data_IF_832512337246
#
_entry.id   IF_832512337246
#
_cell.length_a   1.000
_cell.length_b   1.000
_cell.length_c   1.000
_cell.angle_alpha   90.00
_cell.angle_beta   90.00
_cell.angle_gamma   90.00
#
_symmetry.space_group_name_H-M   'P 1'
#
loop_
_entity.id
_entity.type
_entity.pdbx_description
1 polymer ?
#
# COMPACT_ATOMS: atom_id res chain seq x y z
N UNK A 1 -27.32 -8.61 20.93
CA UNK A 1 -26.78 -7.22 19.74
C UNK A 1 -27.30 -7.75 18.70
N UNK A 2 -27.91 -8.21 17.52
CA UNK A 2 -27.42 -8.59 15.99
C UNK A 2 -26.95 -7.26 15.64
N UNK A 3 -25.56 -7.50 14.95
CA UNK A 3 -25.13 -6.33 13.99
C UNK A 3 -25.89 -6.73 12.53
N UNK A 4 -26.73 -5.73 12.39
CA UNK A 4 -27.32 -5.37 10.94
C UNK A 4 -26.01 -5.36 9.98
N UNK A 5 -25.48 -6.27 8.83
CA UNK A 5 -24.69 -6.31 8.16
C UNK A 5 -25.20 -4.79 6.97
N UNK A 6 -24.82 -3.98 7.12
CA UNK A 6 -24.92 -2.59 6.10
C UNK A 6 -25.66 -3.19 5.13
N UNK A 7 -26.72 -2.82 4.26
CA UNK A 7 -27.77 -2.63 2.99
C UNK A 7 -27.02 -2.16 2.05
N UNK A 8 -27.40 -2.52 1.02
CA UNK A 8 -26.53 -1.86 -0.26
C UNK A 8 -26.86 -0.06 -0.36
N UNK A 9 -27.75 -0.19 0.40
CA UNK A 9 -28.79 1.48 0.08
C UNK A 9 -27.31 2.16 1.57
N UNK A 10 -27.39 1.38 2.43
CA UNK A 10 -26.45 2.16 3.54
C UNK A 10 -24.88 2.39 2.95
N UNK A 11 -24.50 1.44 2.44
CA UNK A 11 -23.04 1.71 1.30
C UNK A 11 -23.05 2.86 0.28
N UNK A 12 -24.04 3.07 -0.36
CA UNK A 12 -24.64 4.10 -1.08
C UNK A 12 -24.95 5.71 -0.78
N UNK A 13 -24.96 5.09 0.67
CA UNK A 13 -25.48 6.73 1.58
C UNK A 13 -24.24 7.30 1.91
N UNK A 14 -23.53 6.21 2.34
CA UNK A 14 -22.22 6.36 2.79
C UNK A 14 -21.46 6.67 1.69
N UNK A 15 -21.15 6.63 0.64
CA UNK A 15 -20.34 6.91 -0.87
C UNK A 15 -20.60 8.28 -0.74
N UNK A 16 -21.76 8.54 -1.12
CA UNK A 16 -22.73 10.20 -0.94
C UNK A 16 -21.59 10.96 0.07
N UNK A 17 -21.73 10.36 1.14
CA UNK A 17 -21.43 10.89 2.29
C UNK A 17 -19.56 11.28 2.45
N UNK A 18 -18.84 10.44 1.61
CA UNK A 18 -17.27 10.25 1.35
C UNK A 18 -17.38 11.57 0.80
N UNK A 19 -17.66 11.32 -0.77
CA UNK A 19 -17.87 12.22 -2.19
C UNK A 19 -18.07 14.23 -1.56
N UNK A 20 -19.01 14.12 -0.54
CA UNK A 20 -19.50 15.30 -0.51
C UNK A 20 -18.50 16.24 0.24
N UNK A 21 -18.31 17.05 -0.75
CA UNK A 21 -17.15 18.21 -0.22
C UNK A 21 -17.91 18.93 1.21
N UNK A 22 -19.16 18.89 1.23
CA UNK A 22 -19.90 19.80 2.64
C UNK A 22 -19.46 18.99 3.78
N UNK A 23 -18.92 17.56 3.37
CA UNK A 23 -18.89 16.30 4.75
C UNK A 23 -17.30 16.84 5.60
N UNK A 24 -17.20 17.45 7.11
CA UNK A 24 -16.40 17.40 7.61
C UNK A 24 -15.21 16.28 7.01
N UNK A 25 -13.88 16.57 7.06
CA UNK A 25 -12.47 15.67 6.68
C UNK A 25 -12.60 14.57 7.39
N UNK A 26 -13.03 14.72 8.84
CA UNK A 26 -12.59 14.17 9.88
C UNK A 26 -13.71 12.70 9.83
N UNK A 27 -14.93 12.97 9.59
CA UNK A 27 -16.27 12.57 8.76
C UNK A 27 -15.76 11.56 7.88
N UNK A 28 -15.54 12.25 6.93
CA UNK A 28 -14.96 10.97 5.39
C UNK A 28 -14.25 10.29 5.97
N UNK A 29 -13.08 10.57 6.53
CA UNK A 29 -11.71 9.62 7.26
C UNK A 29 -12.68 8.75 8.23
N UNK A 30 -13.68 8.94 9.00
CA UNK A 30 -14.40 7.64 9.85
C UNK A 30 -14.83 6.29 9.38
N UNK A 31 -15.59 7.50 7.79
CA UNK A 31 -16.44 6.70 7.67
C UNK A 31 -15.36 5.81 6.20
N UNK A 32 -14.32 6.02 5.87
CA UNK A 32 -13.79 5.16 5.00
C UNK A 32 -12.66 3.86 5.76
N UNK A 33 -12.61 4.36 6.68
CA UNK A 33 -11.98 3.67 7.98
C UNK A 33 -12.90 2.51 8.17
N UNK A 34 -14.40 2.80 8.59
CA UNK A 34 -15.42 1.99 8.64
C UNK A 34 -15.54 0.90 7.27
N UNK A 35 -15.65 1.19 6.37
CA UNK A 35 -15.72 0.36 5.37
C UNK A 35 -14.57 -0.73 5.33
N UNK A 36 -13.64 -0.16 5.50
CA UNK A 36 -12.26 -1.16 5.83
C UNK A 36 -12.83 -2.07 7.01
N UNK A 37 -13.38 -1.36 7.75
CA UNK A 37 -12.99 -2.72 9.31
C UNK A 37 -14.51 -3.23 8.94
N UNK A 38 -15.34 -3.18 7.98
CA UNK A 38 -16.20 -4.12 7.69
C UNK A 38 -15.98 -5.64 7.20
N UNK A 39 -14.79 -5.57 6.48
CA UNK A 39 -14.55 -6.84 6.05
C UNK A 39 -15.43 -6.82 4.55
N UNK A 40 -16.18 -6.36 4.49
CA UNK A 40 -17.28 -6.31 3.33
C UNK A 40 -16.61 -6.02 2.16
N UNK A 41 -16.53 -7.05 1.00
CA UNK A 41 -15.80 -7.22 -0.24
C UNK A 41 -16.32 -6.07 -1.24
N UNK A 42 -17.70 -5.74 -0.98
CA UNK A 42 -18.45 -4.31 -1.72
C UNK A 42 -17.43 -3.04 -1.26
N UNK A 43 -16.92 -2.95 -0.24
CA UNK A 43 -16.42 -1.55 -0.13
C UNK A 43 -14.94 -1.78 -1.05
N UNK A 44 -14.53 -2.82 -1.60
CA UNK A 44 -13.21 -2.66 -2.22
C UNK A 44 -12.94 -1.87 -3.40
N UNK A 45 -14.20 -1.64 -4.16
CA UNK A 45 -14.26 -1.20 -5.51
C UNK A 45 -14.63 0.48 -5.22
N UNK A 46 -15.27 0.61 -4.45
CA UNK A 46 -15.19 1.67 -3.59
C UNK A 46 -14.25 2.28 -3.35
N UNK A 47 -13.31 1.59 -2.26
CA UNK A 47 -12.28 2.40 -2.02
C UNK A 47 -10.93 2.38 -2.86
N UNK A 48 -11.18 1.49 -3.72
CA UNK A 48 -10.33 1.76 -5.38
C UNK A 48 -10.37 3.41 -5.98
N UNK A 49 -11.91 3.60 -6.03
CA UNK A 49 -12.51 5.13 -6.61
C UNK A 49 -11.80 5.79 -5.84
N UNK A 50 -11.53 5.94 -4.28
CA UNK A 50 -10.98 7.41 -3.26
C UNK A 50 -9.70 7.18 -3.54
N UNK A 51 -8.98 6.24 -4.12
CA UNK A 51 -7.59 6.24 -4.34
C UNK A 51 -7.05 6.54 -5.63
N UNK A 52 -7.37 6.60 -6.57
CA UNK A 52 -7.70 7.22 -8.03
C UNK A 52 -8.51 8.76 -7.94
N UNK A 53 -9.19 9.17 -7.44
CA UNK A 53 -9.61 10.15 -7.48
C UNK A 53 -8.70 11.49 -6.50
N UNK A 54 -7.69 10.76 -6.21
CA UNK A 54 -6.60 11.67 -5.06
C UNK A 54 -7.42 13.12 -4.22
N UNK A 55 -8.58 12.59 -3.52
CA UNK A 55 -9.28 13.12 -2.93
C UNK A 55 -8.98 13.04 -1.25
N UNK A 56 -9.50 13.94 -0.07
CA UNK A 56 -9.18 14.33 1.18
C UNK A 56 -9.46 12.56 1.86
N UNK A 57 -9.88 11.79 1.57
CA UNK A 57 -9.48 10.45 2.58
C UNK A 57 -8.50 9.37 1.66
N UNK A 58 -7.35 9.73 0.98
CA UNK A 58 -6.55 9.16 -0.16
C UNK A 58 -5.59 7.98 1.03
N UNK A 59 -5.45 8.51 1.79
CA UNK A 59 -4.60 7.70 3.22
C UNK A 59 -5.12 7.07 4.02
N UNK A 60 -6.69 7.03 4.50
CA UNK A 60 -7.63 6.10 4.70
C UNK A 60 -7.99 5.14 4.03
N UNK A 61 -7.93 5.45 2.99
CA UNK A 61 -8.50 4.31 1.84
C UNK A 61 -7.30 3.26 1.49
N UNK A 62 -5.90 3.89 1.05
CA UNK A 62 -4.83 2.97 1.34
C UNK A 62 -4.78 2.00 2.40
N UNK A 63 -5.13 2.50 3.66
CA UNK A 63 -5.05 1.41 5.06
C UNK A 63 -6.50 1.11 4.91
N UNK A 64 -7.73 0.93 4.63
CA UNK A 64 -8.61 0.54 4.36
C UNK A 64 -8.45 -0.76 3.99
N UNK A 65 -8.07 -0.32 1.84
CA UNK A 65 -8.05 -1.39 1.18
C UNK A 65 -6.65 -2.78 1.88
N UNK A 66 -5.75 -2.31 2.73
CA UNK A 66 -4.68 -3.17 3.51
C UNK A 66 -5.33 -3.81 4.32
N UNK A 67 -6.68 -3.85 4.61
CA UNK A 67 -7.68 -4.58 6.13
C UNK A 67 -8.35 -5.87 5.42
N UNK A 68 -8.08 -5.84 4.05
CA UNK A 68 -8.79 -7.08 3.47
C UNK A 68 -7.52 -8.26 2.62
N UNK A 69 -6.29 -8.00 3.55
CA UNK A 69 -5.41 -8.98 3.13
C UNK A 69 -4.76 -9.22 2.01
N UNK A 70 -4.15 -10.30 1.47
CA UNK A 70 -3.69 -10.52 0.28
C UNK A 70 -4.90 -10.83 -0.74
N UNK A 71 -5.52 -9.99 -1.07
CA UNK A 71 -6.37 -9.73 -2.29
C UNK A 71 -5.28 -9.32 -3.57
N UNK A 72 -6.23 -9.83 -4.67
CA UNK A 72 -5.15 -9.43 -5.72
C UNK A 72 -5.70 -8.60 -6.79
N UNK A 73 -7.00 -7.86 -6.34
CA UNK A 73 -7.73 -6.70 -7.15
C UNK A 73 -6.98 -5.47 -5.48
N UNK A 74 -7.05 -5.74 -4.70
CA UNK A 74 -6.51 -4.57 -3.83
C UNK A 74 -4.98 -4.47 -3.84
N UNK A 75 -4.02 -5.35 -3.97
CA UNK A 75 -2.58 -5.64 -4.60
C UNK A 75 -2.67 -4.23 -5.75
N UNK A 76 -3.06 -5.10 -7.08
CA UNK A 76 -3.24 -4.39 -7.91
C UNK A 76 -3.56 -3.27 -8.25
N UNK A 77 -4.54 -2.50 -7.32
CA UNK A 77 -5.26 -1.34 -7.14
C UNK A 77 -3.74 -0.61 -6.59
N UNK A 78 -3.19 -0.81 -5.33
CA UNK A 78 -2.36 -0.31 -5.13
C UNK A 78 -0.85 -0.05 -5.30
N UNK A 79 -0.40 -1.00 -6.59
CA UNK A 79 0.53 -1.20 -7.30
C UNK A 79 0.67 0.11 -8.23
N UNK A 80 -0.96 -0.18 -8.89
CA UNK A 80 -1.09 1.13 -9.48
C UNK A 80 -0.82 2.82 -9.60
N UNK A 81 -2.01 2.54 -7.89
CA UNK A 81 -1.37 3.91 -7.20
C UNK A 81 -0.24 4.08 -7.19
N UNK A 82 0.94 3.12 -6.26
CA UNK A 82 2.06 3.32 -6.20
C UNK A 82 3.03 4.33 -7.19
N UNK A 83 2.65 3.74 -8.68
CA UNK A 83 3.54 3.51 -9.51
C UNK A 83 2.85 5.30 -9.96
N UNK A 84 1.75 5.63 -10.22
CA UNK A 84 0.99 7.28 -9.89
C UNK A 84 2.06 7.88 -9.33
N UNK A 85 1.52 7.85 -7.73
CA UNK A 85 2.48 8.47 -7.13
C UNK A 85 3.98 8.57 -7.16
N UNK A 86 4.74 8.01 -7.80
CA UNK A 86 5.99 7.69 -7.75
C UNK A 86 6.53 8.60 -9.22
N UNK A 87 5.77 8.35 -10.37
CA UNK A 87 5.42 9.26 -11.23
C UNK A 87 5.43 10.70 -10.99
N UNK A 88 4.47 10.94 -10.77
CA UNK A 88 3.94 12.40 -10.35
C UNK A 88 4.84 13.13 -9.23
N UNK A 89 4.87 12.58 -8.50
CA UNK A 89 5.25 13.40 -6.96
C UNK A 89 6.98 12.93 -6.89
N UNK A 90 6.87 11.40 -7.24
CA UNK A 90 8.93 11.50 -6.52
C UNK A 90 7.98 11.04 -4.81
N UNK A 91 9.11 10.55 -4.16
CA UNK A 91 8.71 10.43 -2.67
C UNK A 91 8.28 11.55 -1.96
N UNK A 92 8.33 12.84 -2.67
CA UNK A 92 7.45 14.12 -2.51
C UNK A 92 6.78 14.11 -1.47
N UNK A 93 5.52 13.05 -1.52
CA UNK A 93 4.12 13.37 -1.00
C UNK A 93 4.73 12.41 -0.19
N UNK A 94 5.16 12.34 1.37
CA UNK A 94 5.34 11.63 2.21
C UNK A 94 4.15 10.73 2.83
N UNK A 95 3.60 11.07 3.17
CA UNK A 95 2.23 10.35 3.94
C UNK A 95 1.47 9.82 2.96
N UNK A 96 1.32 9.78 1.60
CA UNK A 96 0.84 9.12 0.44
C UNK A 96 1.48 8.01 0.06
N UNK A 97 2.82 8.46 -0.11
CA UNK A 97 3.86 7.42 -0.45
C UNK A 97 4.02 5.98 0.71
N UNK A 98 4.19 6.67 1.97
CA UNK A 98 4.21 5.91 3.08
C UNK A 98 3.13 4.89 3.62
N UNK A 99 1.91 5.70 3.36
CA UNK A 99 0.69 4.82 3.07
C UNK A 99 0.60 3.75 2.93
N UNK A 100 0.38 4.34 1.21
CA UNK A 100 0.80 2.98 0.22
C UNK A 100 1.69 2.22 0.40
N UNK A 101 3.13 2.89 0.56
CA UNK A 101 3.89 1.72 0.96
C UNK A 101 3.42 -0.13 1.71
N UNK A 102 2.80 0.83 3.06
CA UNK A 102 2.70 0.07 4.29
C UNK A 102 1.51 -0.73 4.05
N UNK A 103 0.35 0.29 3.34
CA UNK A 103 -0.75 -1.04 2.32
C UNK A 103 -0.38 -2.26 1.91
N UNK A 104 0.27 -1.93 0.97
CA UNK A 104 1.13 -2.97 -0.20
C UNK A 104 2.06 -3.60 0.54
N UNK A 105 3.15 -3.52 2.15
CA UNK A 105 3.87 -4.35 2.69
C UNK A 105 2.88 -5.20 3.39
N UNK A 106 1.03 -5.19 4.02
CA UNK A 106 0.40 -6.15 4.30
C UNK A 106 -0.34 -6.79 3.32
N UNK A 107 -0.34 -6.29 2.34
CA UNK A 107 -1.40 -7.13 1.37
C UNK A 107 -0.73 -7.54 0.08
N UNK A 108 0.58 -7.17 -0.20
CA UNK A 108 1.31 -7.34 -1.67
C UNK A 108 1.94 -8.71 -0.83
N UNK A 109 2.22 -10.05 -2.71
CA UNK A 109 2.90 -10.81 -2.79
C UNK A 109 4.12 -10.36 -3.71
N UNK A 110 4.48 -11.66 -4.49
CA UNK A 110 5.79 -11.40 -5.06
C UNK A 110 5.77 -10.18 -6.26
N UNK A 111 4.32 -9.98 -7.03
CA UNK A 111 4.55 -8.66 -7.52
C UNK A 111 4.58 -7.65 -7.00
N UNK A 112 4.52 -7.61 -5.97
CA UNK A 112 4.58 -5.90 -4.76
C UNK A 112 6.52 -6.03 -4.60
N UNK A 113 6.42 -7.34 -4.08
CA UNK A 113 8.17 -7.35 -3.75
C UNK A 113 9.20 -6.89 -4.87
N UNK A 114 8.87 -7.19 -6.08
CA UNK A 114 9.73 -7.10 -7.49
C UNK A 114 9.52 -5.35 -7.93
N UNK A 115 8.21 -4.87 -7.62
CA UNK A 115 8.04 -3.28 -7.76
C UNK A 115 8.84 -2.17 -6.90
N UNK A 116 9.04 -3.01 -5.27
CA UNK A 116 9.23 -2.56 -4.44
C UNK A 116 11.50 -2.58 -4.90
N UNK A 117 11.75 -3.62 -5.08
CA UNK A 117 13.18 -4.15 -5.43
C UNK A 117 13.59 -3.27 -6.66
N UNK A 118 12.46 -3.12 -7.82
CA UNK A 118 13.03 -1.90 -8.88
C UNK A 118 13.02 -0.44 -8.16
N UNK A 119 12.35 -0.42 -7.52
CA UNK A 119 11.91 1.14 -6.93
C UNK A 119 12.92 1.83 -6.09
N UNK A 120 13.99 0.72 -5.13
CA UNK A 120 15.02 1.01 -4.20
C UNK A 120 15.84 2.31 -4.63
N UNK A 121 17.04 1.74 -6.38
CA UNK A 121 17.58 2.64 -6.34
C UNK A 121 17.48 4.35 -6.53
N UNK A 122 15.88 4.49 -6.82
CA UNK A 122 15.53 5.80 -7.15
C UNK A 122 15.07 6.65 -5.44
N UNK A 123 14.97 5.64 -4.92
CA UNK A 123 14.53 6.23 -3.74
C UNK A 123 15.74 6.58 -2.33
N UNK A 124 16.96 5.78 -2.52
CA UNK A 124 18.28 5.97 -1.59
C UNK A 124 18.67 7.01 -1.54
N UNK A 125 18.40 8.21 -1.91
CA UNK A 125 18.25 10.18 -1.66
C UNK A 125 17.59 10.33 -0.52
N UNK A 126 16.66 9.42 -0.40
CA UNK A 126 15.93 9.37 1.43
C UNK A 126 15.73 8.01 1.69
N UNK A 127 16.21 8.37 3.16
CA UNK A 127 16.17 7.35 4.08
C UNK A 127 15.03 7.01 4.88
N UNK A 128 14.22 8.18 4.59
CA UNK A 128 12.64 8.15 5.13
C UNK A 128 11.70 6.51 4.35
N UNK A 129 11.86 7.16 2.81
CA UNK A 129 11.30 6.30 1.51
C UNK A 129 11.94 4.92 1.63
N UNK A 130 13.30 5.40 1.75
CA UNK A 130 14.16 3.29 1.87
C UNK A 130 13.78 2.42 3.13
N UNK A 131 13.56 3.64 4.04
CA UNK A 131 12.89 2.60 5.33
C UNK A 131 11.41 1.74 5.06
N UNK A 132 10.97 3.25 4.33
CA UNK A 132 9.54 2.23 4.20
C UNK A 132 9.31 1.48 3.63
N UNK A 133 9.66 1.01 2.34
CA UNK A 133 10.00 0.11 1.45
C UNK A 133 10.45 -1.34 2.08
N UNK A 134 12.02 -1.39 2.97
CA UNK A 134 12.38 -1.95 4.06
C UNK A 134 11.30 -2.89 4.19
N UNK A 135 10.92 -2.19 5.46
CA UNK A 135 9.78 -2.29 6.30
C UNK A 135 8.64 -3.47 5.45
N UNK A 136 8.15 -2.65 4.47
CA UNK A 136 7.03 -3.38 3.62
C UNK A 136 7.57 -4.97 2.74
N UNK A 137 8.98 -4.53 2.68
CA UNK A 137 9.41 -5.98 2.13
C UNK A 137 10.01 -7.11 3.13
N UNK A 138 9.81 -6.47 4.39
CA UNK A 138 9.97 -7.54 5.82
C UNK A 138 8.50 -8.10 5.93
N UNK A 139 7.75 -7.67 5.75
CA UNK A 139 6.67 -7.52 6.25
C UNK A 139 5.66 -8.35 5.07
N UNK A 140 6.24 -8.30 3.41
CA UNK A 140 5.99 -9.48 2.15
C UNK A 140 6.54 -10.52 3.10
N UNK A 141 7.89 -10.89 3.57
CA UNK A 141 8.39 -11.86 4.07
C UNK A 141 8.64 -12.58 2.23
N UNK A 142 8.88 -14.26 2.71
CA UNK A 142 9.30 -15.22 1.73
C UNK A 142 9.38 -14.49 0.22
N UNK A 143 8.35 -13.88 -0.32
CA UNK A 143 8.23 -13.70 -1.57
C UNK A 143 9.12 -12.41 -2.12
N UNK A 144 9.50 -11.52 -1.06
CA UNK A 144 10.61 -10.53 -1.02
C UNK A 144 12.04 -10.98 -0.78
N UNK A 145 12.15 -11.99 -0.50
CA UNK A 145 13.20 -12.89 -1.03
C UNK A 145 13.63 -13.44 -2.21
N UNK A 146 12.89 -13.92 -2.73
CA UNK A 146 12.91 -14.52 -4.09
C UNK A 146 13.35 -13.42 -5.07
N UNK A 147 12.67 -12.41 -5.10
CA UNK A 147 12.45 -10.94 -5.94
C UNK A 147 14.28 -10.08 -5.73
N UNK A 148 14.42 -10.34 -4.02
CA UNK A 148 15.93 -9.89 -4.34
C UNK A 148 17.49 -10.80 -4.39
N UNK A 149 16.91 -11.92 -4.41
CA UNK A 149 18.19 -13.24 -5.12
C UNK A 149 17.97 -13.12 -6.52
N UNK A 150 16.68 -12.69 -6.83
CA UNK A 150 16.53 -12.21 -8.68
C UNK A 150 17.01 -11.60 -8.89
N UNK A 151 17.34 -9.87 -8.05
CA UNK A 151 17.87 -8.99 -8.45
C UNK A 151 19.81 -8.99 -8.62
N UNK A 152 20.15 -10.21 -7.26
CA UNK A 152 21.10 -10.12 -7.18
C UNK A 152 21.89 -10.70 -8.33
N UNK A 153 21.68 -11.24 -8.82
CA UNK A 153 21.80 -12.69 -10.28
C UNK A 153 21.86 -11.68 -11.65
N UNK A 154 20.95 -10.32 -11.70
CA UNK A 154 20.86 -9.29 -12.74
C UNK A 154 22.34 -8.60 -12.80
N UNK A 155 22.93 -8.89 -12.11
CA UNK A 155 24.41 -8.01 -12.04
C UNK A 155 24.52 -6.03 -11.97
N UNK A 156 23.53 -5.95 -11.29
CA UNK A 156 23.49 -4.25 -11.02
C UNK A 156 24.60 -4.10 -10.20
N UNK A 157 24.92 -2.21 -10.68
CA UNK A 157 25.98 -2.03 -9.60
C UNK A 157 26.60 -2.91 -8.66
N UNK A 158 27.91 -3.34 -8.07
CA UNK A 158 28.04 -3.83 -6.87
C UNK A 158 27.65 -3.66 -5.41
N UNK A 159 27.41 -1.61 -5.49
CA UNK A 159 26.86 -1.15 -4.10
C UNK A 159 25.77 -1.58 -3.81
N UNK A 160 24.95 -1.87 -5.53
CA UNK A 160 23.25 -2.45 -4.82
C UNK A 160 23.33 -3.94 -4.95
N UNK A 161 24.13 -4.95 -4.96
CA UNK A 161 24.38 -5.55 -4.83
C UNK A 161 24.81 -6.43 -3.33
N UNK A 162 25.56 -5.38 -2.79
CA UNK A 162 26.69 -5.62 -1.52
C UNK A 162 24.89 -5.25 -0.34
N UNK A 163 24.26 -4.42 -0.78
CA UNK A 163 22.88 -3.82 -0.05
C UNK A 163 22.26 -5.02 0.10
N UNK A 164 21.87 -5.52 -0.99
CA UNK A 164 20.91 -7.07 -1.21
C UNK A 164 21.26 -7.73 -0.30
N UNK A 165 22.85 -8.37 -0.69
CA UNK A 165 23.64 -8.80 0.76
C UNK A 165 23.24 -8.43 2.07
N UNK A 166 23.02 -7.49 2.41
CA UNK A 166 22.95 -6.84 3.85
C UNK A 166 21.65 -6.93 3.97
N UNK A 167 20.36 -6.71 3.19
CA UNK A 167 19.05 -7.18 3.22
C UNK A 167 18.72 -8.68 3.54
N UNK A 168 19.55 -9.36 3.18
CA UNK A 168 18.83 -10.48 2.94
C UNK A 168 19.69 -11.17 4.08
N UNK A 169 20.75 -10.92 4.45
CA UNK A 169 21.30 -10.61 5.62
C UNK A 169 20.36 -10.39 7.16
N UNK A 170 19.41 -9.52 7.27
CA UNK A 170 18.15 -8.96 8.08
C UNK A 170 17.64 -9.71 8.05
N UNK A 171 17.00 -10.23 6.98
CA UNK A 171 16.32 -11.10 7.11
C UNK A 171 16.15 -12.89 7.76
N UNK A 172 17.40 -12.87 7.48
CA UNK A 172 17.44 -14.23 8.05
C UNK A 172 18.05 -14.19 9.28
N UNK A 173 18.21 -12.86 10.31
CA UNK A 173 18.11 -12.92 11.70
C UNK A 173 16.96 -13.69 12.28
N UNK A 174 16.65 -14.03 13.32
CA UNK A 174 15.72 -14.76 13.77
C UNK A 174 15.43 -13.30 14.78
N UNK A 175 14.20 -13.27 14.67
CA UNK A 175 13.13 -12.45 15.43
C UNK A 175 12.93 -12.19 17.16
#
# INVERSE_FOLDING_TARGET
MTEKKPTTDDFAAMVRRIRSAKTDPGVRTALVYSLGASGDPRAIPILRGLIAEDRAPVLAANLALARFGRDEEVERALLERFRVVLQRWGVGQPGTYFTITHALGRCGGAATAAVFVDTLPMVFASCDATHALLGALEEIGPAARESLEQLRDRGRPQEFVRWAEELLALLDEPA
#
